data_IF_713702362616
#
_entry.id   IF_713702362616
#
_cell.length_a   1.000
_cell.length_b   1.000
_cell.length_c   1.000
_cell.angle_alpha   90.00
_cell.angle_beta   90.00
_cell.angle_gamma   90.00
#
_symmetry.space_group_name_H-M   'P 1'
#
loop_
_entity.id
_entity.type
_entity.pdbx_description
1 polymer ?
#
# COMPACT_ATOMS: atom_id res chain seq x y z
N UNK A 1 -25.70 42.76 -37.52
CA UNK A 1 -26.74 41.76 -36.32
C UNK A 1 -27.09 40.56 -37.05
N UNK A 2 -26.72 39.44 -36.50
CA UNK A 2 -26.82 37.86 -36.95
C UNK A 2 -26.59 36.55 -35.72
N UNK A 3 -27.16 36.90 -34.30
CA UNK A 3 -27.00 36.08 -33.19
C UNK A 3 -27.82 34.91 -33.99
N UNK A 4 -27.67 34.03 -33.71
CA UNK A 4 -28.64 32.54 -33.83
C UNK A 4 -29.04 31.68 -35.29
N UNK A 5 -27.93 31.39 -35.87
CA UNK A 5 -27.56 30.85 -37.16
C UNK A 5 -27.13 29.40 -37.11
N UNK A 6 -27.03 28.81 -36.07
CA UNK A 6 -26.14 27.80 -35.93
C UNK A 6 -26.43 26.53 -34.54
N UNK A 7 -27.78 27.17 -33.83
CA UNK A 7 -28.02 26.26 -32.53
C UNK A 7 -28.41 24.78 -32.82
N UNK A 8 -28.87 24.50 -33.74
CA UNK A 8 -29.22 23.05 -33.84
C UNK A 8 -27.82 22.30 -34.19
N UNK A 9 -26.76 22.61 -34.75
CA UNK A 9 -25.62 22.12 -35.20
C UNK A 9 -24.66 21.99 -33.72
N UNK A 10 -24.95 23.25 -32.85
CA UNK A 10 -24.45 22.94 -31.45
C UNK A 10 -25.18 22.00 -30.81
N UNK A 11 -26.48 21.91 -30.40
CA UNK A 11 -27.40 21.32 -29.72
C UNK A 11 -26.74 19.75 -30.40
N UNK A 12 -26.23 19.86 -31.63
CA UNK A 12 -26.07 18.45 -32.03
C UNK A 12 -24.96 17.69 -32.18
N UNK A 13 -23.95 18.62 -31.61
CA UNK A 13 -22.40 18.65 -30.77
C UNK A 13 -22.55 18.14 -29.76
N UNK A 14 -23.46 19.17 -28.89
CA UNK A 14 -23.71 18.98 -27.33
C UNK A 14 -24.28 17.47 -26.98
N UNK A 15 -25.59 17.35 -27.92
CA UNK A 15 -25.52 15.80 -27.73
C UNK A 15 -24.77 14.54 -28.10
N UNK A 16 -24.09 14.50 -29.17
CA UNK A 16 -22.77 13.62 -29.30
C UNK A 16 -21.89 13.33 -28.69
N UNK A 17 -21.62 14.77 -27.72
CA UNK A 17 -20.45 14.73 -26.49
C UNK A 17 -21.39 13.87 -25.41
N UNK A 18 -22.40 14.15 -25.19
CA UNK A 18 -23.28 13.86 -23.78
C UNK A 18 -23.50 12.42 -24.01
N UNK A 19 -23.26 11.48 -25.45
CA UNK A 19 -23.93 10.55 -25.79
C UNK A 19 -22.49 9.73 -25.44
N UNK A 20 -21.12 10.29 -25.72
CA UNK A 20 -19.89 10.04 -25.71
C UNK A 20 -19.68 9.96 -24.51
N UNK A 21 -20.04 10.93 -23.37
CA UNK A 21 -19.75 11.03 -21.83
C UNK A 21 -20.13 9.77 -21.54
N UNK A 22 -21.57 9.20 -22.17
CA UNK A 22 -22.18 8.46 -20.70
C UNK A 22 -21.63 7.24 -21.63
N UNK A 23 -20.99 6.92 -22.45
CA UNK A 23 -20.14 5.55 -22.86
C UNK A 23 -19.03 5.95 -22.46
N UNK A 24 -18.13 6.90 -21.80
CA UNK A 24 -16.89 6.59 -21.30
C UNK A 24 -17.16 6.32 -19.66
N UNK A 25 -18.59 7.10 -19.69
CA UNK A 25 -18.43 6.76 -18.04
C UNK A 25 -19.13 4.84 -17.60
N UNK A 26 -19.29 4.32 -18.80
CA UNK A 26 -19.36 2.99 -18.47
C UNK A 26 -17.92 2.03 -18.71
N UNK A 27 -16.70 2.77 -18.45
CA UNK A 27 -16.02 2.37 -18.88
C UNK A 27 -14.62 2.78 -17.26
N UNK A 28 -15.37 3.60 -16.84
CA UNK A 28 -14.56 4.19 -15.20
C UNK A 28 -15.47 3.22 -14.33
N UNK A 29 -15.24 2.31 -14.21
CA UNK A 29 -15.58 1.43 -12.75
C UNK A 29 -14.47 1.79 -11.79
N UNK A 30 -13.96 2.96 -11.18
CA UNK A 30 -13.26 2.58 -10.46
C UNK A 30 -13.55 2.37 -8.97
N UNK A 31 -14.71 1.41 -8.87
CA UNK A 31 -15.37 0.78 -7.73
C UNK A 31 -16.11 0.07 -7.63
N UNK A 32 -15.95 -1.63 -8.79
CA UNK A 32 -16.24 -2.40 -9.08
C UNK A 32 -14.95 -3.44 -7.54
N UNK A 33 -15.95 -4.06 -6.47
CA UNK A 33 -14.81 -4.88 -6.08
C UNK A 33 -14.48 -6.46 -7.16
N UNK A 34 -13.71 -6.65 -7.53
CA UNK A 34 -13.45 -7.27 -8.55
C UNK A 34 -14.11 -9.03 -7.97
N UNK A 35 -14.82 -9.47 -8.48
CA UNK A 35 -15.39 -10.95 -7.61
C UNK A 35 -14.16 -11.76 -7.35
N UNK A 36 -14.35 -12.34 -6.13
CA UNK A 36 -13.89 -13.00 -5.07
C UNK A 36 -12.96 -14.57 -6.39
N UNK A 37 -12.18 -14.60 -5.98
CA UNK A 37 -11.40 -15.52 -7.02
C UNK A 37 -10.76 -15.44 -8.33
N UNK A 38 -10.54 -13.55 -9.00
CA UNK A 38 -10.04 -13.29 -10.28
C UNK A 38 -8.71 -13.01 -10.20
N UNK A 39 -8.01 -13.64 -8.91
CA UNK A 39 -6.23 -12.95 -8.95
C UNK A 39 -6.58 -11.30 -8.78
N UNK A 40 -7.50 -10.66 -8.79
CA UNK A 40 -7.05 -9.28 -8.15
C UNK A 40 -7.43 -8.70 -6.95
N UNK A 41 -6.39 -7.80 -6.31
CA UNK A 41 -6.33 -7.90 -4.81
C UNK A 41 -6.79 -6.88 -4.12
N UNK A 42 -7.72 -6.81 -2.82
CA UNK A 42 -8.42 -5.92 -2.72
C UNK A 42 -7.59 -4.36 -2.55
N UNK A 43 -8.02 -3.25 -2.47
CA UNK A 43 -7.40 -1.97 -2.03
C UNK A 43 -6.96 -2.47 -0.28
N UNK A 44 -5.80 -1.58 -0.30
CA UNK A 44 -5.37 -1.89 1.17
C UNK A 44 -6.11 -0.75 2.52
N UNK A 45 -6.92 -1.42 3.15
CA UNK A 45 -7.60 -0.88 4.47
C UNK A 45 -6.10 -0.09 5.46
N UNK A 46 -5.63 0.91 5.18
CA UNK A 46 -4.69 1.94 6.04
C UNK A 46 -5.44 2.81 6.57
N UNK A 47 -5.43 2.14 8.12
CA UNK A 47 -5.55 3.16 9.39
C UNK A 47 -4.84 4.00 10.08
N UNK A 48 -3.52 3.77 9.75
CA UNK A 48 -2.66 4.30 10.18
C UNK A 48 -2.11 5.65 9.57
N UNK A 49 -2.03 6.87 9.76
CA UNK A 49 -1.64 8.04 9.19
C UNK A 49 -0.47 7.93 9.03
N UNK A 50 0.61 7.49 9.42
CA UNK A 50 1.82 7.63 9.47
C UNK A 50 2.53 6.39 8.35
N UNK A 51 1.66 5.37 8.39
CA UNK A 51 1.99 4.73 7.11
C UNK A 51 1.54 4.67 5.73
N UNK A 52 2.51 5.01 4.86
CA UNK A 52 2.99 4.88 3.18
C UNK A 52 2.85 3.46 2.84
N UNK A 53 1.81 3.46 1.76
CA UNK A 53 1.69 2.60 0.90
C UNK A 53 2.23 2.45 -0.68
N UNK A 54 3.16 1.88 -1.45
CA UNK A 54 3.02 2.25 -2.95
C UNK A 54 2.78 0.89 -3.27
N UNK A 55 1.83 0.78 -4.15
CA UNK A 55 1.75 -0.90 -4.67
C UNK A 55 1.75 -0.46 -6.07
N UNK A 56 2.22 -1.56 -6.77
CA UNK A 56 2.77 -1.59 -7.89
C UNK A 56 1.68 -1.57 -9.17
N UNK A 57 0.31 -3.13 -8.70
CA UNK A 57 -0.69 -3.12 -9.21
C UNK A 57 -0.90 -4.09 -8.59
N UNK A 58 -3.02 -4.19 -8.78
CA UNK A 58 -3.60 -4.80 -8.11
C UNK A 58 -3.74 -6.33 -8.55
N UNK A 59 -3.08 -7.18 -9.77
CA UNK A 59 -3.63 -7.83 -10.40
C UNK A 59 -2.15 -8.80 -9.87
N UNK A 60 -2.39 -10.34 -10.10
CA UNK A 60 -1.22 -11.14 -9.50
C UNK A 60 0.31 -10.47 -10.21
N UNK A 61 1.21 -11.08 -8.81
CA UNK A 61 2.44 -10.92 -8.77
C UNK A 61 2.20 -9.17 -8.75
N UNK A 62 1.46 -8.23 -8.54
CA UNK A 62 1.72 -7.36 -7.74
C UNK A 62 2.12 -7.28 -6.49
N UNK A 63 2.62 -6.04 -6.32
CA UNK A 63 3.75 -5.65 -4.82
C UNK A 63 3.02 -4.15 -4.38
N UNK A 64 2.96 -4.69 -2.92
CA UNK A 64 2.69 -3.13 -2.04
C UNK A 64 4.01 -3.16 -1.31
N UNK A 65 4.23 -2.22 -1.00
CA UNK A 65 5.47 -1.80 -0.43
C UNK A 65 5.29 -0.98 1.01
N UNK A 66 5.48 -0.84 1.82
CA UNK A 66 5.35 -0.01 3.09
C UNK A 66 6.63 0.60 3.69
N UNK A 67 6.00 1.71 3.85
CA UNK A 67 7.36 2.47 4.84
C UNK A 67 6.52 3.39 5.58
N UNK A 68 6.92 4.12 7.12
CA UNK A 68 6.52 5.05 7.46
C UNK A 68 7.17 6.19 7.25
N UNK A 69 6.40 6.92 7.69
CA UNK A 69 6.76 8.31 7.95
C UNK A 69 8.34 8.56 9.22
N UNK A 70 9.11 9.61 8.63
CA UNK A 70 10.31 9.87 9.35
C UNK A 70 9.59 10.07 11.15
N UNK A 71 10.96 9.60 11.74
CA UNK A 71 10.54 9.54 13.47
C UNK A 71 9.62 8.21 13.69
N UNK A 72 8.80 6.84 12.68
CA UNK A 72 8.22 5.79 12.95
C UNK A 72 9.06 4.75 12.55
N UNK A 73 9.15 3.48 13.06
CA UNK A 73 9.60 2.29 12.50
C UNK A 73 8.50 1.40 12.11
N UNK A 74 8.49 0.73 10.84
CA UNK A 74 7.44 -0.36 10.63
C UNK A 74 7.63 -1.17 11.26
N UNK A 75 6.51 -1.60 12.11
CA UNK A 75 5.99 -3.35 12.67
C UNK A 75 5.33 -4.03 11.67
N UNK A 76 6.08 -5.03 11.04
CA UNK A 76 5.39 -6.17 10.15
C UNK A 76 6.25 -6.45 8.82
N UNK A 77 5.72 -6.43 8.05
CA UNK A 77 6.29 -6.81 6.75
C UNK A 77 6.29 -5.51 6.18
N UNK A 78 7.46 -5.49 5.38
CA UNK A 78 7.78 -4.28 4.90
C UNK A 78 7.39 -4.72 2.78
N UNK A 79 6.84 -5.87 2.95
CA UNK A 79 6.34 -6.04 1.13
C UNK A 79 5.14 -7.46 1.58
N UNK A 80 4.11 -6.89 0.80
CA UNK A 80 3.46 -8.00 0.40
C UNK A 80 3.22 -8.19 -0.89
N UNK A 81 2.72 -9.39 -1.53
CA UNK A 81 2.52 -9.80 -2.53
C UNK A 81 0.89 -10.12 -3.10
N UNK A 82 0.50 -9.58 -4.32
CA UNK A 82 -1.10 -10.35 -4.48
C UNK A 82 -0.81 -11.54 -5.57
N UNK A 83 -1.57 -12.44 -4.53
CA UNK A 83 -1.63 -14.00 -4.79
C UNK A 83 -2.75 -14.18 -5.62
N UNK A 84 -2.44 -15.45 -6.44
CA UNK A 84 -3.70 -15.41 -7.74
C UNK A 84 -4.41 -15.73 -7.22
N UNK A 85 -5.13 -15.86 -6.17
CA UNK A 85 -6.00 -16.24 -5.47
C UNK A 85 -7.15 -15.14 -5.32
N UNK A 86 -6.39 -13.77 -5.29
CA UNK A 86 -6.90 -12.01 -4.93
C UNK A 86 -6.65 -12.30 -3.91
N UNK A 87 -6.15 -12.04 -3.18
CA UNK A 87 -5.24 -12.42 -2.12
C UNK A 87 -4.48 -11.47 -1.44
N UNK A 88 -4.03 -10.67 -0.64
CA UNK A 88 -2.74 -10.56 -0.40
C UNK A 88 -2.01 -11.69 0.66
N UNK A 89 -0.76 -12.04 0.08
CA UNK A 89 0.09 -12.68 1.16
C UNK A 89 0.39 -12.12 2.54
N UNK A 90 0.17 -11.13 2.98
CA UNK A 90 0.61 -11.04 4.64
C UNK A 90 -1.06 -9.51 4.49
N UNK A 91 -0.40 -9.03 5.98
CA UNK A 91 -1.53 -7.85 6.77
C UNK A 91 -0.64 -6.89 6.22
N UNK A 92 -2.00 -5.50 6.28
CA UNK A 92 -1.05 -4.06 6.36
C UNK A 92 -0.19 -4.05 7.54
N UNK A 93 0.96 -3.79 7.56
CA UNK A 93 1.62 -3.49 8.87
C UNK A 93 1.19 -2.17 9.50
N UNK A 94 1.81 -1.43 10.49
CA UNK A 94 1.64 -0.87 11.00
C UNK A 94 2.64 0.10 11.73
N UNK A 95 3.02 1.74 11.72
CA UNK A 95 4.08 2.34 12.27
C UNK A 95 3.92 2.35 13.64
N UNK A 96 5.04 2.39 14.45
CA UNK A 96 5.46 2.91 16.10
C UNK A 96 6.13 3.61 16.10
N UNK A 97 5.84 4.85 16.79
CA UNK A 97 6.71 6.17 16.63
C UNK A 97 7.85 5.58 17.45
N UNK A 98 8.85 5.96 17.36
CA UNK A 98 10.39 5.65 17.89
C UNK A 98 10.47 6.33 19.10
N UNK A 99 10.70 6.28 19.98
CA UNK A 99 11.13 7.48 20.71
C UNK A 99 12.70 7.24 21.56
N UNK A 100 13.40 8.24 21.48
CA UNK A 100 14.91 8.33 21.80
C UNK A 100 14.87 7.13 23.04
N UNK A 101 14.50 6.62 23.73
CA UNK A 101 14.32 5.99 25.07
C UNK A 101 14.23 4.46 24.25
N UNK A 102 13.29 4.11 23.36
CA UNK A 102 13.54 2.78 22.08
C UNK A 102 15.23 2.67 21.92
N UNK A 103 15.88 3.43 21.13
CA UNK A 103 16.64 3.58 21.06
C UNK A 103 18.16 3.37 21.81
N UNK A 104 17.73 3.91 22.84
CA UNK A 104 18.68 3.15 23.86
C UNK A 104 18.66 1.93 24.33
N UNK A 105 17.08 1.70 24.72
CA UNK A 105 16.83 -0.18 24.84
C UNK A 105 17.39 -1.20 23.63
N UNK A 106 17.17 -0.97 22.65
CA UNK A 106 17.74 -1.33 21.36
C UNK A 106 18.89 -1.71 21.83
N UNK A 107 20.35 -0.62 22.14
CA UNK A 107 21.56 -0.39 22.00
C UNK A 107 21.65 -1.72 23.29
N UNK A 108 21.00 -0.93 24.19
CA UNK A 108 21.43 -1.52 25.56
C UNK A 108 20.72 -3.36 25.31
N UNK A 109 20.04 -3.63 24.80
CA UNK A 109 19.77 -5.07 24.45
C UNK A 109 20.69 -5.92 23.26
N UNK A 110 21.45 -5.03 22.31
CA UNK A 110 22.26 -5.32 21.68
C UNK A 110 23.49 -5.29 22.34
N UNK A 111 23.91 -5.05 23.19
CA UNK A 111 25.12 -4.91 24.35
C UNK A 111 24.95 -5.56 25.10
N UNK A 112 23.80 -6.66 25.45
CA UNK A 112 23.47 -7.11 26.85
C UNK A 112 23.48 -8.54 26.24
N UNK A 113 22.87 -8.77 24.70
CA UNK A 113 23.23 -10.21 23.58
C UNK A 113 25.05 -10.14 23.18
N UNK A 114 25.93 -8.78 23.58
CA UNK A 114 27.33 -8.81 22.83
C UNK A 114 27.74 -9.38 24.31
N UNK A 115 27.71 -8.99 25.43
CA UNK A 115 28.02 -9.26 26.46
C UNK A 115 27.46 -10.61 27.25
N UNK A 116 26.63 -11.49 26.57
CA UNK A 116 26.23 -12.64 26.69
C UNK A 116 27.09 -13.75 26.05
N UNK A 117 26.83 -13.31 24.42
CA UNK A 117 28.19 -13.99 23.48
C UNK A 117 29.56 -14.26 24.18
N UNK A 118 30.35 -12.90 24.61
CA UNK A 118 31.15 -12.81 24.95
C UNK A 118 31.52 -13.60 26.55
N UNK A 119 30.76 -13.84 27.57
CA UNK A 119 30.71 -14.88 28.81
C UNK A 119 30.60 -16.28 27.55
N UNK A 120 29.70 -16.92 27.11
CA UNK A 120 29.59 -17.83 26.58
C UNK A 120 31.09 -18.60 25.82
N UNK A 121 31.81 -17.55 25.35
CA UNK A 121 32.93 -17.96 24.74
C UNK A 121 34.09 -17.41 25.22
N UNK A 122 33.96 -17.25 27.09
CA UNK A 122 34.87 -17.32 27.60
C UNK A 122 34.68 -18.51 28.47
N UNK A 123 33.41 -19.67 28.53
CA UNK A 123 33.38 -20.87 29.09
C UNK A 123 34.14 -21.73 28.89
N UNK A 124 35.20 -22.59 30.04
CA UNK A 124 35.84 -23.61 29.27
C UNK A 124 34.93 -25.14 28.95
N UNK A 125 35.43 -25.45 27.59
CA UNK A 125 34.46 -26.61 27.01
C UNK A 125 34.55 -27.87 28.39
N UNK A 126 33.61 -28.29 27.69
CA UNK A 126 32.91 -29.54 29.07
C UNK A 126 34.43 -30.41 28.36
N UNK A 127 35.20 -31.42 29.71
CA UNK A 127 35.90 -32.29 29.42
C UNK A 127 35.54 -33.72 29.39
#
# INVERSE_FOLDING_TARGET
>A
MQPFQNWTSFLKRLSKVNEANEELSKEIQWGAVAPQGQGWCPPLAITDSELRATVTSFGAAGIARFSCTSSHVLVGGRTMRCLPQGDWSGSVPHCKRMFPLDFWYYVDFINTLADEVRYLSSLPEPV
#
